data_IF_898023910357
#
_entry.id   IF_898023910357
#
_cell.length_a   1.000
_cell.length_b   1.000
_cell.length_c   1.000
_cell.angle_alpha   90.00
_cell.angle_beta   90.00
_cell.angle_gamma   90.00
#
_symmetry.space_group_name_H-M   'P 1'
#
loop_
_entity.id
_entity.type
_entity.pdbx_description
1 polymer ?
#
# COMPACT_ATOMS: atom_id res chain seq x y z
N UNK A 1 -8.26 54.51 -11.72
CA UNK A 1 -8.69 53.18 -12.23
C UNK A 1 -7.60 52.10 -11.69
N UNK A 2 -7.54 51.48 -11.02
CA UNK A 2 -6.98 50.69 -10.29
C UNK A 2 -7.28 49.37 -10.89
N UNK A 3 -6.50 48.64 -11.71
CA UNK A 3 -6.52 46.94 -11.59
C UNK A 3 -5.32 46.78 -12.24
N UNK A 4 -5.23 44.59 -11.87
CA UNK A 4 -4.22 44.19 -12.00
C UNK A 4 -3.05 43.93 -12.04
N UNK A 5 -2.57 43.91 -10.71
CA UNK A 5 -1.60 43.70 -9.68
C UNK A 5 -1.30 42.49 -9.20
N UNK A 6 -2.21 41.53 -10.33
CA UNK A 6 -2.60 40.05 -9.98
C UNK A 6 -2.55 38.82 -10.98
N UNK A 7 -1.05 38.64 -11.00
CA UNK A 7 -0.37 37.54 -11.67
C UNK A 7 0.20 36.76 -11.05
N UNK A 8 0.05 35.90 -10.61
CA UNK A 8 1.31 35.03 -9.73
C UNK A 8 2.05 34.41 -10.59
N UNK A 9 3.63 34.87 -10.59
CA UNK A 9 4.33 34.50 -11.33
C UNK A 9 4.89 33.01 -10.66
N UNK A 10 4.33 32.52 -11.89
CA UNK A 10 4.82 30.70 -11.61
C UNK A 10 5.79 30.25 -12.57
N UNK A 11 7.03 29.67 -12.32
CA UNK A 11 7.45 28.96 -12.93
C UNK A 11 9.12 29.49 -12.60
N UNK A 12 9.73 29.41 -11.63
CA UNK A 12 10.87 29.36 -11.12
C UNK A 12 11.06 28.02 -11.77
N UNK A 13 11.82 27.81 -13.20
CA UNK A 13 12.15 26.72 -14.30
C UNK A 13 13.63 26.22 -13.21
N UNK A 14 13.34 25.64 -12.34
CA UNK A 14 15.16 25.01 -11.84
C UNK A 14 15.86 24.40 -13.18
N UNK A 15 16.94 25.03 -13.06
CA UNK A 15 17.64 24.25 -14.70
C UNK A 15 18.82 23.45 -13.90
N UNK A 16 18.81 23.47 -12.78
CA UNK A 16 19.57 22.55 -11.90
C UNK A 16 19.33 20.50 -12.70
N UNK A 17 20.12 20.16 -13.49
CA UNK A 17 20.15 19.11 -13.70
C UNK A 17 20.07 18.30 -12.32
N UNK A 18 19.50 17.88 -11.56
CA UNK A 18 19.49 16.46 -10.76
C UNK A 18 20.39 14.95 -11.34
N UNK A 19 21.87 14.94 -10.74
CA UNK A 19 22.51 13.97 -11.56
C UNK A 19 21.66 12.65 -11.42
N UNK A 20 20.88 12.43 -12.49
CA UNK A 20 20.41 10.69 -11.51
C UNK A 20 21.58 9.82 -11.60
N UNK A 21 22.14 9.97 -10.27
CA UNK A 21 23.49 9.55 -10.25
C UNK A 21 22.83 7.54 -9.85
N UNK A 22 22.77 7.11 -10.63
CA UNK A 22 23.10 5.95 -10.83
C UNK A 22 22.23 4.80 -9.57
N UNK A 23 21.26 5.25 -9.96
CA UNK A 23 20.01 4.47 -8.44
C UNK A 23 19.65 3.16 -8.66
N UNK A 24 19.93 3.11 -10.08
CA UNK A 24 19.48 1.57 -10.55
C UNK A 24 20.31 0.31 -10.49
N UNK A 25 21.69 0.73 -10.55
CA UNK A 25 22.79 -0.13 -10.26
C UNK A 25 23.10 -0.36 -8.84
N UNK A 26 23.14 0.22 -7.95
CA UNK A 26 23.61 0.11 -6.33
C UNK A 26 21.80 -0.18 -5.84
N UNK A 27 20.76 0.23 -6.28
CA UNK A 27 19.71 -0.20 -5.89
C UNK A 27 18.98 -1.74 -5.82
N UNK A 28 19.80 -2.86 -7.28
CA UNK A 28 19.77 -4.04 -7.85
C UNK A 28 20.85 -4.38 -6.89
N UNK A 29 21.60 -4.25 -6.92
CA UNK A 29 22.87 -4.66 -5.43
C UNK A 29 22.57 -5.08 -4.40
N UNK A 30 21.75 -3.87 -3.82
CA UNK A 30 21.85 -3.30 -2.35
C UNK A 30 20.22 -4.73 -1.75
N UNK A 31 19.43 -4.99 -3.10
CA UNK A 31 18.30 -5.75 -3.32
C UNK A 31 18.49 -7.07 -3.43
N UNK A 32 19.72 -7.71 -3.73
CA UNK A 32 20.14 -8.44 -3.99
C UNK A 32 21.44 -9.19 -2.61
N UNK A 33 21.70 -8.00 -2.45
CA UNK A 33 22.72 -8.28 -0.88
C UNK A 33 21.43 -8.70 0.26
N UNK A 34 20.81 -7.61 0.17
CA UNK A 34 19.80 -7.83 1.51
C UNK A 34 18.78 -9.47 1.18
N UNK A 35 18.40 -9.58 -0.15
CA UNK A 35 17.45 -11.02 0.04
C UNK A 35 18.75 -12.05 0.07
N UNK A 36 20.06 -12.18 0.16
CA UNK A 36 21.29 -13.15 0.00
C UNK A 36 21.50 -12.77 1.89
N UNK A 37 21.57 -12.00 2.74
CA UNK A 37 21.77 -11.42 3.80
C UNK A 37 20.71 -12.25 4.88
N UNK A 38 19.32 -11.98 4.54
CA UNK A 38 18.43 -12.15 4.95
C UNK A 38 17.99 -14.00 5.22
N UNK A 39 18.83 -14.67 3.91
CA UNK A 39 18.29 -15.95 4.11
C UNK A 39 19.07 -17.28 5.28
N UNK A 40 18.30 -18.29 5.29
CA UNK A 40 19.05 -18.80 6.29
C UNK A 40 20.04 -19.48 5.61
N UNK A 41 20.01 -19.71 4.46
CA UNK A 41 20.99 -20.01 3.86
C UNK A 41 22.64 -20.02 3.78
N UNK A 42 22.32 -18.24 3.90
CA UNK A 42 23.50 -17.44 4.40
C UNK A 42 24.71 -18.03 5.16
N UNK A 43 23.94 -18.45 6.23
CA UNK A 43 24.28 -19.24 7.71
C UNK A 43 24.82 -19.90 7.39
N UNK A 44 23.90 -20.87 7.00
CA UNK A 44 24.85 -22.37 7.04
C UNK A 44 26.43 -22.01 5.86
N UNK A 45 25.88 -21.78 4.83
CA UNK A 45 27.45 -21.36 4.07
C UNK A 45 28.80 -20.82 4.79
N UNK A 46 28.32 -20.18 5.99
CA UNK A 46 29.36 -19.35 6.82
C UNK A 46 29.50 -20.04 7.99
N UNK A 47 28.96 -20.97 8.29
CA UNK A 47 28.74 -22.10 9.51
C UNK A 47 30.22 -23.40 8.50
N UNK A 48 29.41 -23.76 7.61
CA UNK A 48 30.33 -24.55 6.92
C UNK A 48 31.77 -24.20 5.94
N UNK A 49 31.77 -22.59 5.97
CA UNK A 49 33.09 -22.42 6.11
C UNK A 49 33.95 -22.19 6.71
N UNK A 50 33.29 -21.73 8.35
CA UNK A 50 34.10 -21.94 9.20
C UNK A 50 34.84 -23.44 9.86
N UNK A 51 33.83 -24.31 9.61
CA UNK A 51 34.00 -25.81 9.86
C UNK A 51 35.09 -26.23 9.15
N UNK A 52 35.18 -25.98 7.46
CA UNK A 52 35.92 -26.61 6.59
C UNK A 52 37.29 -25.68 7.13
N UNK A 53 37.56 -24.61 7.40
CA UNK A 53 38.58 -23.48 7.81
C UNK A 53 39.39 -24.60 8.94
N UNK A 54 38.07 -24.63 9.98
CA UNK A 54 39.19 -25.59 11.54
C UNK A 54 39.70 -26.65 10.56
N UNK A 55 38.76 -27.64 10.43
CA UNK A 55 39.14 -29.08 10.19
C UNK A 55 40.56 -28.65 9.37
N UNK A 56 40.74 -27.92 7.95
CA UNK A 56 42.13 -27.84 6.91
C UNK A 56 42.97 -27.39 8.01
N UNK A 57 42.78 -26.15 9.01
CA UNK A 57 44.07 -25.82 9.76
C UNK A 57 44.39 -26.59 11.19
N UNK A 58 43.59 -27.44 11.58
CA UNK A 58 43.98 -28.51 12.68
C UNK A 58 44.60 -29.50 11.91
N UNK A 59 44.06 -30.27 10.48
CA UNK A 59 44.34 -31.55 10.46
C UNK A 59 44.96 -31.54 8.76
N UNK A 60 45.31 -30.43 8.43
CA UNK A 60 46.18 -30.12 7.21
C UNK A 60 47.49 -30.72 7.46
N UNK A 61 48.75 -30.19 6.15
CA UNK A 61 49.50 -29.97 6.25
C UNK A 61 50.68 -29.14 6.94
N UNK A 62 51.64 -29.47 8.23
CA UNK A 62 52.27 -28.53 8.93
C UNK A 62 52.90 -27.48 8.53
N UNK A 63 53.41 -27.46 7.24
CA UNK A 63 53.78 -26.66 6.28
C UNK A 63 52.86 -25.60 5.29
N UNK A 64 51.60 -26.04 5.34
CA UNK A 64 50.35 -25.20 5.12
C UNK A 64 49.52 -25.06 5.98
N UNK A 65 49.75 -24.80 7.21
CA UNK A 65 48.91 -24.53 8.34
C UNK A 65 49.05 -22.57 8.47
N UNK A 66 48.18 -21.65 8.14
CA UNK A 66 48.59 -20.83 8.22
C UNK A 66 48.01 -19.78 9.77
N UNK A 67 46.83 -20.91 10.10
CA UNK A 67 46.43 -21.27 11.31
C UNK A 67 45.89 -21.25 12.31
N UNK A 68 47.34 -21.67 13.37
CA UNK A 68 47.05 -22.91 14.19
C UNK A 68 46.41 -22.67 15.09
N UNK A 69 45.76 -24.00 15.28
CA UNK A 69 44.81 -24.19 16.09
C UNK A 69 45.06 -23.59 17.69
N UNK A 70 46.77 -23.54 17.82
CA UNK A 70 46.91 -23.71 19.28
C UNK A 70 47.21 -22.21 19.60
N UNK A 71 46.88 -21.48 18.60
CA UNK A 71 46.22 -20.30 18.90
C UNK A 71 45.63 -19.63 18.64
N UNK A 72 44.09 -20.58 18.63
CA UNK A 72 42.60 -20.31 19.17
C UNK A 72 42.53 -19.64 17.84
N UNK A 73 43.10 -20.15 16.53
CA UNK A 73 42.30 -18.94 14.83
C UNK A 73 42.06 -17.88 15.24
N UNK A 74 43.49 -17.34 15.66
CA UNK A 74 43.72 -15.69 15.65
C UNK A 74 43.11 -15.36 14.21
N UNK A 75 43.45 -15.91 12.85
CA UNK A 75 43.47 -15.52 11.30
C UNK A 75 42.10 -15.68 11.20
N UNK A 76 41.25 -16.86 11.63
CA UNK A 76 39.99 -16.32 11.13
C UNK A 76 38.93 -16.04 11.93
N UNK A 77 39.28 -15.30 13.25
CA UNK A 77 38.83 -14.57 14.14
C UNK A 77 38.89 -13.32 13.91
N UNK A 78 40.20 -12.54 13.33
CA UNK A 78 40.73 -11.14 12.53
C UNK A 78 39.56 -11.10 11.20
N UNK A 79 39.75 -12.27 10.61
CA UNK A 79 38.48 -12.28 9.03
C UNK A 79 36.99 -11.94 9.63
N UNK A 80 36.61 -13.08 10.75
CA UNK A 80 35.09 -12.69 10.96
C UNK A 80 34.98 -11.14 11.51
N UNK A 81 35.90 -10.75 12.46
CA UNK A 81 35.88 -8.94 13.38
C UNK A 81 36.07 -7.90 12.02
N UNK A 82 36.72 -8.04 11.18
CA UNK A 82 36.21 -7.47 9.79
C UNK A 82 35.57 -7.53 9.05
N UNK A 83 34.87 -8.89 8.77
CA UNK A 83 33.53 -9.32 8.17
C UNK A 83 32.14 -8.33 8.51
N UNK A 84 32.35 -8.50 10.17
CA UNK A 84 30.68 -8.03 10.82
C UNK A 84 31.47 -6.29 10.87
N UNK A 85 32.57 -5.99 10.66
CA UNK A 85 33.11 -4.27 10.44
C UNK A 85 32.56 -3.72 9.34
N UNK A 86 32.78 -4.21 8.09
CA UNK A 86 32.31 -3.91 6.68
C UNK A 86 30.98 -4.19 6.20
N UNK A 87 30.34 -5.00 6.78
CA UNK A 87 28.87 -5.42 6.62
C UNK A 87 27.99 -3.97 7.50
N UNK A 88 27.99 -3.96 8.41
CA UNK A 88 27.34 -2.84 8.89
C UNK A 88 27.19 -1.51 7.91
N UNK A 89 27.98 -0.90 7.32
CA UNK A 89 27.59 0.34 6.64
C UNK A 89 26.79 0.23 5.35
N UNK A 90 27.46 -0.97 4.77
CA UNK A 90 26.36 -1.74 3.38
C UNK A 90 25.06 -2.22 3.79
N UNK A 91 25.24 -2.90 5.12
CA UNK A 91 23.68 -2.38 5.70
C UNK A 91 22.56 -1.63 5.76
N UNK A 92 23.74 -0.83 6.26
CA UNK A 92 23.03 0.79 6.44
C UNK A 92 22.84 1.21 5.35
N UNK A 93 23.46 1.03 4.06
CA UNK A 93 23.10 1.62 2.61
C UNK A 93 21.83 0.85 2.05
N UNK A 94 21.54 -0.20 2.53
CA UNK A 94 20.14 -1.04 1.97
C UNK A 94 19.41 -0.50 2.86
N UNK A 95 19.17 -0.31 3.86
CA UNK A 95 18.08 0.03 4.86
C UNK A 95 17.81 1.68 4.55
N UNK A 96 18.86 2.33 4.77
CA UNK A 96 18.28 4.01 4.21
C UNK A 96 17.14 3.94 2.99
N UNK A 97 17.66 3.03 1.64
CA UNK A 97 16.58 2.96 0.79
C UNK A 97 15.50 2.35 1.00
N UNK A 98 15.57 1.33 1.73
CA UNK A 98 13.92 0.51 2.15
C UNK A 98 13.10 1.50 3.04
N UNK A 99 13.69 2.25 4.02
CA UNK A 99 12.89 3.52 4.64
C UNK A 99 12.27 4.35 3.89
N UNK A 100 12.91 4.67 2.81
CA UNK A 100 12.70 5.41 1.50
C UNK A 100 11.36 5.27 0.85
N UNK A 101 11.45 4.00 0.34
CA UNK A 101 10.59 3.46 -0.15
C UNK A 101 8.89 3.20 0.69
N UNK A 102 9.49 2.89 1.71
CA UNK A 102 8.23 2.77 3.18
C UNK A 102 7.68 3.93 3.51
N UNK A 103 8.71 4.98 3.35
CA UNK A 103 7.74 6.37 3.49
C UNK A 103 7.07 6.74 2.28
N UNK A 104 7.47 6.44 1.03
CA UNK A 104 6.82 6.72 0.07
C UNK A 104 5.36 6.24 0.24
N UNK A 105 5.38 4.78 0.22
CA UNK A 105 4.00 4.17 0.46
C UNK A 105 3.24 4.65 1.47
N UNK A 106 3.86 4.98 2.84
CA UNK A 106 3.26 5.05 3.94
C UNK A 106 2.22 6.86 3.46
N UNK A 107 3.16 7.35 2.83
CA UNK A 107 2.19 8.86 2.52
C UNK A 107 1.06 8.62 1.45
N UNK A 108 1.32 7.54 0.28
CA UNK A 108 0.56 7.16 -0.54
C UNK A 108 -0.77 6.63 0.25
N UNK A 109 -0.36 5.39 1.45
CA UNK A 109 -1.48 5.10 1.81
C UNK A 109 -2.26 6.05 3.17
N UNK A 110 -1.81 6.78 3.69
CA UNK A 110 -2.52 7.53 4.08
C UNK A 110 -3.56 8.80 3.26
N UNK A 111 -2.93 9.13 2.21
CA UNK A 111 -3.88 9.90 0.67
C UNK A 111 -4.78 9.31 0.43
N UNK A 112 -4.81 7.62 0.31
CA UNK A 112 -6.09 7.01 0.00
C UNK A 112 -6.20 6.64 1.26
N UNK A 113 -6.71 6.61 2.10
CA UNK A 113 -6.98 6.43 3.53
C UNK A 113 -8.12 7.66 3.66
N UNK A 114 -7.26 9.37 3.59
CA UNK A 114 -8.35 10.38 3.70
C UNK A 114 -9.19 10.56 2.60
N UNK A 115 -9.21 9.62 1.28
CA UNK A 115 -9.82 10.02 -0.13
C UNK A 115 -11.04 8.45 0.61
N UNK A 116 -10.57 7.69 0.92
CA UNK A 116 -11.41 6.40 1.26
C UNK A 116 -12.75 6.99 2.34
N UNK A 117 -11.97 7.77 3.00
CA UNK A 117 -13.12 8.17 4.49
C UNK A 117 -13.85 9.57 3.26
N UNK A 118 -13.30 10.16 2.43
CA UNK A 118 -14.25 11.24 2.10
C UNK A 118 -15.68 10.47 0.99
N UNK A 119 -14.92 9.34 0.55
CA UNK A 119 -15.99 8.54 -0.05
C UNK A 119 -17.16 7.88 0.58
N UNK A 120 -16.57 7.70 1.46
CA UNK A 120 -17.48 7.01 2.90
C UNK A 120 -18.89 8.09 3.40
N UNK A 121 -17.96 9.16 3.66
CA UNK A 121 -18.90 9.97 4.02
C UNK A 121 -20.07 10.63 3.19
N UNK A 122 -19.05 10.71 1.73
CA UNK A 122 -20.22 11.03 0.99
C UNK A 122 -21.47 9.98 0.57
N UNK A 123 -20.78 8.51 0.67
CA UNK A 123 -22.11 7.90 0.31
C UNK A 123 -23.24 7.71 1.59
N UNK A 124 -22.63 7.89 2.64
CA UNK A 124 -23.27 8.06 3.78
C UNK A 124 -24.11 8.93 3.96
N UNK A 125 -24.20 10.14 3.25
CA UNK A 125 -24.68 11.31 3.19
C UNK A 125 -25.80 11.04 1.70
N UNK A 126 -24.96 10.41 0.68
CA UNK A 126 -26.44 10.01 -0.35
C UNK A 126 -27.37 9.20 0.20
N UNK A 127 -26.84 8.14 0.81
CA UNK A 127 -27.36 7.19 1.42
C UNK A 127 -28.89 7.84 2.64
N UNK A 128 -28.23 8.59 3.23
CA UNK A 128 -29.50 9.46 3.89
C UNK A 128 -30.44 10.10 3.31
N UNK A 129 -29.69 11.23 2.05
CA UNK A 129 -31.33 11.45 1.22
C UNK A 129 -31.83 10.68 0.77
N UNK A 130 -31.37 9.60 0.57
CA UNK A 130 -32.21 8.50 -0.73
C UNK A 130 -33.56 7.98 0.55
N UNK A 131 -32.80 7.69 1.44
CA UNK A 131 -33.60 7.42 2.59
C UNK A 131 -34.93 8.31 2.92
N UNK A 132 -34.53 9.29 3.24
CA UNK A 132 -35.73 10.75 3.11
C UNK A 132 -36.25 10.61 2.07
N UNK A 133 -36.16 10.67 0.87
CA UNK A 133 -36.68 10.61 -0.19
C UNK A 133 -37.60 9.56 -0.39
N UNK A 134 -37.20 8.78 -0.31
CA UNK A 134 -37.97 7.30 -0.31
C UNK A 134 -39.24 6.70 1.04
N UNK A 135 -38.80 7.49 2.02
CA UNK A 135 -39.90 7.57 3.14
C UNK A 135 -40.85 8.79 3.04
N UNK A 136 -40.58 9.72 2.06
CA UNK A 136 -42.24 10.57 2.00
C UNK A 136 -43.03 10.19 0.77
N UNK A 137 -41.98 9.23 -0.27
CA UNK A 137 -43.04 8.31 -1.76
C UNK A 137 -43.52 6.94 -0.89
N UNK A 138 -42.88 6.28 -0.04
CA UNK A 138 -43.75 5.42 0.27
C UNK A 138 -44.36 4.99 1.70
N UNK A 139 -45.04 6.23 2.16
CA UNK A 139 -45.68 6.12 3.64
C UNK A 139 -46.68 5.16 3.35
N UNK A 140 -46.99 4.16 3.88
CA UNK A 140 -48.23 3.68 4.06
C UNK A 140 -49.33 3.78 3.86
N UNK A 141 -49.61 4.97 4.38
CA UNK A 141 -51.03 5.93 3.92
C UNK A 141 -51.61 6.88 3.01
N UNK A 142 -50.38 7.17 1.94
CA UNK A 142 -50.40 7.46 0.63
C UNK A 142 -50.83 6.56 0.09
N UNK A 143 -49.90 5.41 -0.31
CA UNK A 143 -49.69 4.08 -0.94
C UNK A 143 -51.22 3.19 -0.48
N UNK A 144 -52.05 3.91 0.86
CA UNK A 144 -52.78 2.85 0.88
C UNK A 144 -54.00 3.92 0.23
N UNK A 145 -54.09 5.19 0.56
CA UNK A 145 -55.14 6.51 -0.23
C UNK A 145 -55.14 6.35 -1.76
N UNK A 146 -53.74 5.96 -2.88
CA UNK A 146 -54.09 5.91 -3.56
C UNK A 146 -54.63 4.68 -4.03
N UNK A 147 -54.40 3.66 -3.59
CA UNK A 147 -54.98 2.13 -3.76
C UNK A 147 -56.63 2.38 -3.18
N UNK A 148 -56.87 2.97 -1.95
CA UNK A 148 -58.27 3.26 -2.22
C UNK A 148 -59.14 4.06 -3.28
N UNK A 149 -58.46 5.12 -4.01
CA UNK A 149 -58.90 6.13 -4.87
C UNK A 149 -59.00 5.31 -5.77
N UNK A 150 -57.90 4.31 -6.50
CA UNK A 150 -57.73 3.78 -7.60
C UNK A 150 -59.33 2.83 -7.46
N UNK A 151 -59.16 1.99 -6.76
CA UNK A 151 -60.00 1.12 -6.28
C UNK A 151 -62.12 1.62 -6.25
N UNK A 152 -61.94 2.95 -6.08
CA UNK A 152 -62.94 3.70 -5.94
C UNK A 152 -64.07 3.95 -7.50
N UNK A 153 -62.85 4.37 -8.04
CA UNK A 153 -62.47 4.95 -9.50
C UNK A 153 -63.03 4.23 -10.21
N UNK A 154 -62.21 2.82 -10.37
CA UNK A 154 -63.14 1.81 -11.11
C UNK A 154 -64.28 0.84 -10.16
N UNK A 155 -64.60 1.41 -9.34
CA UNK A 155 -66.21 0.70 -8.62
C UNK A 155 -66.87 2.00 -9.44
N UNK A 156 -66.98 3.37 -9.33
CA UNK A 156 -68.30 4.10 -9.98
C UNK A 156 -68.03 4.10 -11.64
N UNK A 157 -66.78 3.87 -12.26
CA UNK A 157 -66.95 3.54 -13.58
C UNK A 157 -67.44 2.22 -14.20
N UNK A 158 -67.59 0.79 -13.19
CA UNK A 158 -68.52 -0.17 -13.47
C UNK A 158 -69.78 0.22 -12.92
N UNK A 159 -70.17 1.13 -11.55
CA UNK A 159 -71.50 1.56 -11.66
C UNK A 159 -72.30 2.24 -12.51
N UNK A 160 -71.27 3.68 -13.02
CA UNK A 160 -72.34 4.07 -14.54
C UNK A 160 -72.43 3.62 -15.58
N UNK A 161 -71.59 2.08 -16.12
CA UNK A 161 -71.57 0.85 -17.31
C UNK A 161 -72.93 0.43 -16.87
N UNK A 162 -73.36 0.05 -15.60
CA UNK A 162 -74.64 -0.72 -15.41
C UNK A 162 -76.08 0.16 -15.33
N UNK A 163 -75.60 1.72 -15.42
CA UNK A 163 -76.76 2.48 -15.20
C UNK A 163 -76.98 2.48 -16.39
N UNK A 164 -76.20 2.57 -17.32
CA UNK A 164 -75.90 3.20 -19.01
C UNK A 164 -76.71 1.91 -19.57
N UNK A 165 -76.57 0.57 -18.94
CA UNK A 165 -77.19 -0.62 -19.56
C UNK A 165 -78.68 -0.30 -19.24
N UNK A 166 -79.51 -0.06 -18.24
CA UNK A 166 -80.80 -0.12 -17.85
C UNK A 166 -81.58 1.21 -18.13
N UNK A 167 -80.61 2.60 -18.71
CA UNK A 167 -81.43 3.09 -18.97
C UNK A 167 -81.83 2.91 -20.86
N UNK A 168 -80.84 2.03 -21.34
CA UNK A 168 -81.17 2.14 -22.90
C UNK A 168 -82.12 0.77 -23.16
N UNK A 169 -82.53 -0.02 -22.82
CA UNK A 169 -84.10 -0.77 -22.89
C UNK A 169 -85.18 0.07 -22.80
#
# INVERSE_FOLDING_TARGET
MADRLDQPRSTRRTIIPRPRREEDAAGRLSESIARFLGTPTFIIWLTVFCIAWIVWNSWGPVDLRFDKASQGFTALTLMLSLQASYAAPLILLAQNRQTDRDRVQFEQDRQRSERNLADTEFLAREVAALRIALSEVATRDFVRSELRNLLEEMRDDREERDEGTERGT
#
